data_IF_188349690105
#
_entry.id   IF_188349690105
#
_cell.length_a   1.000
_cell.length_b   1.000
_cell.length_c   1.000
_cell.angle_alpha   90.00
_cell.angle_beta   90.00
_cell.angle_gamma   90.00
#
_symmetry.space_group_name_H-M   'P 1'
#
loop_
_entity.id
_entity.type
_entity.pdbx_description
1 polymer ?
#
# COMPACT_ATOMS: atom_id res chain seq x y z
N UNK A 1 33.82 -46.60 26.64
CA UNK A 1 34.74 -46.04 27.31
C UNK A 1 36.00 -46.26 26.35
N UNK A 2 35.48 -45.71 24.99
CA UNK A 2 36.89 -45.25 24.36
C UNK A 2 37.01 -44.13 23.58
N UNK A 3 36.55 -43.07 24.19
CA UNK A 3 36.55 -41.28 23.73
C UNK A 3 37.59 -41.25 24.96
N UNK A 4 37.63 -41.33 26.04
CA UNK A 4 38.11 -40.68 27.03
C UNK A 4 39.75 -41.48 26.98
N UNK A 5 40.03 -42.43 26.37
CA UNK A 5 41.34 -43.07 25.99
C UNK A 5 42.22 -42.25 24.64
N UNK A 6 41.50 -42.02 23.75
CA UNK A 6 41.86 -40.64 22.75
C UNK A 6 42.46 -39.17 22.90
N UNK A 7 41.97 -38.85 23.90
CA UNK A 7 42.17 -37.39 24.53
C UNK A 7 43.38 -37.53 25.72
N UNK A 8 42.96 -38.33 26.22
CA UNK A 8 44.70 -39.25 27.00
C UNK A 8 45.81 -38.85 25.90
N UNK A 9 45.59 -40.33 25.38
CA UNK A 9 46.67 -40.76 24.44
C UNK A 9 47.15 -38.82 23.94
N UNK A 10 46.24 -38.33 23.43
CA UNK A 10 46.77 -36.87 22.79
C UNK A 10 47.50 -36.00 23.69
N UNK A 11 47.26 -35.88 24.90
CA UNK A 11 47.66 -34.72 26.03
C UNK A 11 49.14 -35.87 26.43
N UNK A 12 49.19 -37.08 26.46
CA UNK A 12 50.57 -37.52 26.87
C UNK A 12 51.33 -37.10 25.45
N UNK A 13 50.82 -37.73 24.63
CA UNK A 13 51.56 -36.94 23.26
C UNK A 13 52.33 -35.50 23.01
N UNK A 14 51.21 -35.03 23.63
CA UNK A 14 51.57 -33.11 23.38
C UNK A 14 52.53 -32.78 24.99
N UNK A 15 52.46 -33.37 25.91
CA UNK A 15 53.25 -33.68 26.82
C UNK A 15 54.65 -34.28 26.71
N UNK A 16 54.89 -35.33 26.22
CA UNK A 16 55.83 -35.64 26.48
C UNK A 16 56.89 -35.48 25.09
N UNK A 17 56.64 -34.78 23.83
CA UNK A 17 57.50 -34.45 22.65
C UNK A 17 57.63 -33.05 22.96
N UNK A 18 57.64 -31.99 24.35
CA UNK A 18 58.31 -31.09 24.48
C UNK A 18 59.53 -30.91 26.08
N UNK A 19 60.21 -32.16 25.81
CA UNK A 19 61.76 -32.19 26.40
C UNK A 19 62.31 -31.89 24.67
N UNK A 20 62.43 -29.92 25.02
CA UNK A 20 63.64 -30.18 24.20
C UNK A 20 64.02 -29.08 25.60
N UNK A 21 65.19 -29.14 26.52
CA UNK A 21 66.56 -28.40 27.08
C UNK A 21 66.64 -27.38 26.21
N UNK A 22 66.09 -26.22 27.60
CA UNK A 22 67.75 -25.36 27.74
C UNK A 22 67.57 -25.53 29.41
N UNK A 23 68.39 -25.82 29.39
CA UNK A 23 69.55 -26.31 30.37
C UNK A 23 70.16 -24.99 31.17
N UNK A 24 69.77 -24.65 32.48
CA UNK A 24 71.20 -24.03 33.09
C UNK A 24 71.96 -22.58 32.18
N UNK A 25 71.17 -21.37 33.14
CA UNK A 25 72.25 -20.45 33.56
C UNK A 25 71.77 -20.17 34.73
N UNK A 26 72.42 -20.57 36.20
CA UNK A 26 72.08 -19.45 36.92
C UNK A 26 72.45 -17.82 37.29
N UNK A 27 71.51 -17.33 37.31
CA UNK A 27 71.65 -16.68 39.04
C UNK A 27 70.29 -15.32 39.03
N UNK A 28 70.32 -15.08 40.32
CA UNK A 28 69.23 -13.99 40.73
C UNK A 28 68.23 -14.52 40.40
N UNK A 29 67.12 -14.89 41.54
CA UNK A 29 65.85 -14.65 42.08
C UNK A 29 65.56 -13.34 42.27
N UNK A 30 65.54 -12.50 40.41
CA UNK A 30 64.37 -10.99 40.51
C UNK A 30 63.44 -11.36 40.38
N UNK A 31 62.18 -11.55 41.04
CA UNK A 31 60.84 -11.55 40.73
C UNK A 31 61.09 -9.80 39.82
N UNK A 32 59.58 -10.27 38.92
CA UNK A 32 59.69 -9.11 37.73
C UNK A 32 59.76 -7.65 38.22
N UNK A 33 59.50 -7.32 40.00
CA UNK A 33 59.65 -6.42 40.28
C UNK A 33 61.25 -5.62 40.01
N UNK A 34 61.77 -6.45 40.25
CA UNK A 34 63.22 -6.55 40.77
C UNK A 34 64.03 -5.89 39.79
N UNK A 35 63.84 -6.32 38.50
CA UNK A 35 64.45 -6.02 37.04
C UNK A 35 64.33 -4.60 36.83
N UNK A 36 65.71 -4.00 36.18
CA UNK A 36 65.42 -2.55 35.94
C UNK A 36 65.54 -2.65 34.65
N UNK A 37 65.04 -1.51 33.98
CA UNK A 37 63.85 -1.13 33.03
C UNK A 37 64.74 -1.27 31.41
N UNK A 38 66.09 -1.83 31.63
CA UNK A 38 66.43 -1.62 30.64
C UNK A 38 66.59 -3.40 30.54
N UNK A 39 66.78 -4.11 31.49
CA UNK A 39 66.78 -5.46 31.46
C UNK A 39 65.29 -6.28 31.04
N UNK A 40 64.32 -4.99 31.58
CA UNK A 40 63.05 -5.92 31.26
C UNK A 40 62.71 -5.48 29.61
N UNK A 41 63.45 -4.76 29.29
CA UNK A 41 62.77 -4.24 27.66
C UNK A 41 63.68 -5.62 26.88
N UNK A 42 64.92 -5.86 27.81
CA UNK A 42 65.85 -7.16 26.52
C UNK A 42 65.00 -8.11 27.02
N UNK A 43 64.33 -8.50 27.73
CA UNK A 43 63.52 -10.24 28.29
C UNK A 43 62.78 -10.09 27.15
N UNK A 44 61.75 -8.84 26.88
CA UNK A 44 60.47 -8.82 26.26
C UNK A 44 61.03 -8.63 24.76
N UNK A 45 62.20 -8.38 24.10
CA UNK A 45 62.43 -8.60 22.94
C UNK A 45 62.63 -9.81 22.81
N UNK A 46 63.49 -10.38 23.40
CA UNK A 46 64.31 -11.78 23.16
C UNK A 46 62.66 -13.00 23.30
N UNK A 47 61.65 -12.78 24.36
CA UNK A 47 60.52 -13.07 23.85
C UNK A 47 59.84 -13.00 22.43
N UNK A 48 59.89 -12.01 22.01
CA UNK A 48 59.28 -11.82 21.02
C UNK A 48 59.73 -12.36 20.00
N UNK A 49 61.07 -12.43 19.78
CA UNK A 49 61.86 -13.09 19.13
C UNK A 49 61.52 -14.64 18.63
N UNK A 50 61.40 -14.77 20.07
CA UNK A 50 61.05 -17.04 19.91
C UNK A 50 59.75 -17.12 19.75
N UNK A 51 59.23 -16.27 19.89
CA UNK A 51 57.58 -16.02 19.61
C UNK A 51 57.30 -15.98 17.81
N UNK A 52 58.20 -14.94 17.52
CA UNK A 52 58.14 -15.46 16.26
C UNK A 52 59.08 -16.61 15.40
N UNK A 53 59.91 -16.82 15.55
CA UNK A 53 60.42 -18.01 15.45
C UNK A 53 59.24 -19.35 15.44
N UNK A 54 58.79 -19.64 16.88
CA UNK A 54 57.57 -20.29 17.09
C UNK A 54 56.81 -20.30 15.78
N UNK A 55 56.19 -18.62 15.81
CA UNK A 55 55.12 -19.11 14.77
C UNK A 55 55.49 -19.02 13.33
N UNK A 56 56.84 -19.45 13.02
CA UNK A 56 57.25 -19.48 11.46
C UNK A 56 57.25 -21.32 11.57
N UNK A 57 57.40 -21.83 12.68
CA UNK A 57 58.01 -23.27 12.57
C UNK A 57 56.09 -23.66 12.60
N UNK A 58 55.38 -23.56 13.13
CA UNK A 58 53.89 -23.64 13.06
C UNK A 58 53.60 -23.26 11.25
N UNK A 59 53.64 -22.39 11.08
CA UNK A 59 53.06 -21.80 9.57
C UNK A 59 53.68 -23.18 8.54
N UNK A 60 55.45 -23.10 8.88
CA UNK A 60 55.77 -24.59 7.81
C UNK A 60 55.04 -26.07 8.27
N UNK A 61 55.08 -26.38 9.05
CA UNK A 61 54.83 -27.69 9.88
C UNK A 61 53.14 -28.13 8.96
N UNK A 62 52.17 -26.75 9.31
CA UNK A 62 51.17 -27.02 8.82
C UNK A 62 50.64 -26.86 7.56
N UNK A 63 51.86 -25.89 6.58
CA UNK A 63 51.43 -26.11 4.89
C UNK A 63 51.87 -27.66 4.44
N UNK A 64 53.49 -28.04 4.70
CA UNK A 64 53.50 -29.23 4.52
C UNK A 64 52.66 -30.42 4.68
N UNK A 65 52.06 -30.75 6.10
CA UNK A 65 50.80 -31.15 6.35
C UNK A 65 49.83 -31.04 5.58
N UNK A 66 49.20 -29.82 4.85
CA UNK A 66 48.04 -29.66 4.54
C UNK A 66 48.71 -29.91 2.95
N UNK A 67 49.69 -30.17 2.41
CA UNK A 67 49.93 -30.17 1.23
C UNK A 67 50.36 -31.41 0.88
N UNK A 68 50.76 -32.11 1.99
CA UNK A 68 50.70 -34.27 1.93
C UNK A 68 49.00 -34.44 1.98
N UNK A 69 48.53 -33.88 2.67
CA UNK A 69 46.71 -34.07 2.84
C UNK A 69 45.99 -33.92 1.88
N UNK A 70 46.52 -32.91 0.69
CA UNK A 70 45.67 -32.22 -0.13
C UNK A 70 46.25 -33.68 -1.43
N UNK A 71 47.48 -34.07 -1.53
CA UNK A 71 47.83 -34.59 -2.77
C UNK A 71 47.49 -35.90 -2.59
N UNK A 72 47.00 -36.73 -1.50
CA UNK A 72 47.10 -38.47 -1.45
C UNK A 72 45.46 -39.24 -0.91
N UNK A 73 44.65 -38.22 -0.66
CA UNK A 73 43.12 -38.84 -0.22
C UNK A 73 41.91 -38.45 -0.31
N UNK A 74 41.18 -39.24 -1.18
CA UNK A 74 40.03 -39.13 -1.49
C UNK A 74 39.29 -38.02 -2.35
N UNK A 75 39.71 -38.16 -3.35
CA UNK A 75 39.03 -37.05 -4.57
C UNK A 75 38.24 -37.65 -5.55
N UNK A 76 37.78 -38.89 -5.94
CA UNK A 76 36.73 -39.32 -6.28
C UNK A 76 35.13 -39.06 -5.52
N UNK A 77 35.19 -39.92 -4.16
CA UNK A 77 33.60 -39.84 -3.45
C UNK A 77 32.96 -38.53 -3.44
N UNK A 78 34.00 -38.07 -2.43
CA UNK A 78 33.43 -36.52 -1.88
C UNK A 78 33.64 -35.19 -2.93
N UNK A 79 34.13 -35.26 -4.03
CA UNK A 79 33.62 -34.57 -5.40
C UNK A 79 32.15 -34.90 -5.62
N UNK A 80 32.79 -36.31 -6.14
CA UNK A 80 31.06 -36.40 -6.86
C UNK A 80 29.69 -35.99 -6.22
N UNK A 81 29.74 -36.12 -4.35
CA UNK A 81 29.01 -35.95 -3.54
C UNK A 81 28.95 -34.35 -3.71
N UNK A 82 30.00 -33.72 -3.49
CA UNK A 82 29.53 -31.85 -3.07
C UNK A 82 29.05 -31.60 -4.67
N UNK A 83 29.36 -32.18 -5.89
CA UNK A 83 28.91 -31.69 -6.90
C UNK A 83 27.36 -32.34 -7.39
N UNK A 84 27.18 -33.31 -6.63
CA UNK A 84 25.48 -33.80 -6.68
C UNK A 84 25.00 -32.47 -5.44
N UNK A 85 25.53 -32.10 -4.08
CA UNK A 85 24.85 -31.18 -3.83
C UNK A 85 24.79 -29.53 -4.50
N UNK A 86 26.11 -29.48 -4.85
CA UNK A 86 25.92 -27.69 -5.68
C UNK A 86 24.50 -27.94 -6.65
N UNK A 87 24.90 -29.28 -8.00
CA UNK A 87 23.74 -29.42 -8.76
C UNK A 87 22.21 -29.29 -8.16
N UNK A 88 21.96 -29.84 -7.07
CA UNK A 88 20.48 -30.01 -6.13
C UNK A 88 20.33 -28.59 -5.87
N UNK A 89 21.45 -27.87 -5.29
CA UNK A 89 21.54 -26.23 -4.73
C UNK A 89 20.93 -25.54 -6.45
N UNK A 90 21.76 -25.80 -7.38
CA UNK A 90 21.17 -25.26 -8.40
C UNK A 90 20.00 -24.90 -9.12
N UNK A 91 19.52 -26.78 -9.20
CA UNK A 91 18.08 -27.30 -9.44
C UNK A 91 17.11 -26.72 -8.94
N UNK A 92 17.10 -26.12 -7.28
CA UNK A 92 16.68 -25.67 -6.44
C UNK A 92 16.39 -23.70 -6.67
N UNK A 93 17.23 -23.50 -6.99
CA UNK A 93 17.68 -21.75 -7.62
C UNK A 93 16.54 -21.56 -8.71
N UNK A 94 17.19 -22.08 -9.59
CA UNK A 94 16.48 -22.62 -11.56
C UNK A 94 14.92 -22.77 -10.52
N UNK A 95 14.48 -23.14 -10.10
CA UNK A 95 12.85 -23.72 -9.74
C UNK A 95 12.17 -22.44 -9.62
N UNK A 96 13.36 -21.64 -8.50
CA UNK A 96 12.64 -20.40 -7.40
C UNK A 96 12.97 -19.44 -8.36
N UNK A 97 13.35 -19.60 -8.90
CA UNK A 97 13.61 -18.42 -9.93
C UNK A 97 12.55 -18.80 -11.52
N UNK A 98 12.04 -19.76 -12.10
CA UNK A 98 10.88 -19.97 -12.89
C UNK A 98 9.89 -19.68 -12.12
N UNK A 99 9.97 -20.41 -10.91
CA UNK A 99 8.70 -19.88 -10.06
C UNK A 99 8.31 -17.99 -9.92
N UNK A 100 9.06 -17.61 -9.50
CA UNK A 100 8.88 -16.35 -9.06
C UNK A 100 8.67 -15.87 -10.73
N UNK A 101 9.48 -16.12 -11.74
CA UNK A 101 8.81 -15.69 -13.13
C UNK A 101 7.41 -16.08 -13.45
N UNK A 102 6.91 -17.18 -13.46
CA UNK A 102 5.75 -17.65 -13.39
C UNK A 102 4.66 -16.48 -12.87
N UNK A 103 5.22 -16.55 -11.52
CA UNK A 103 4.51 -15.95 -10.46
C UNK A 103 4.60 -14.02 -10.90
N UNK A 104 4.92 -13.74 -11.55
CA UNK A 104 5.08 -12.03 -12.12
C UNK A 104 4.21 -12.25 -13.21
N UNK A 105 4.19 -13.06 -14.14
CA UNK A 105 3.53 -13.58 -15.66
C UNK A 105 2.17 -13.70 -14.80
N UNK A 106 1.76 -14.25 -14.00
CA UNK A 106 0.28 -14.22 -13.51
C UNK A 106 -0.54 -12.60 -12.83
N UNK A 107 0.68 -12.10 -12.15
CA UNK A 107 -0.04 -10.67 -11.66
C UNK A 107 -0.05 -10.37 -12.38
N UNK A 108 0.59 -9.73 -14.03
CA UNK A 108 0.62 -9.62 -14.82
C UNK A 108 -1.04 -9.55 -15.39
N UNK A 109 -0.88 -10.64 -15.90
CA UNK A 109 -2.36 -11.29 -16.08
C UNK A 109 -3.13 -10.75 -15.31
N UNK A 110 -3.32 -11.08 -14.29
CA UNK A 110 -4.41 -10.87 -13.13
C UNK A 110 -4.53 -9.10 -13.12
N UNK A 111 -4.00 -8.05 -13.35
CA UNK A 111 -3.79 -6.40 -13.66
C UNK A 111 -4.16 -6.41 -14.39
N UNK A 112 -3.41 -6.79 -15.83
CA UNK A 112 -4.80 -6.97 -17.28
C UNK A 112 -6.28 -6.76 -16.94
N UNK A 113 -6.56 -8.09 -16.48
CA UNK A 113 -8.36 -7.97 -16.25
C UNK A 113 -8.91 -7.22 -15.10
N UNK A 114 -8.00 -6.85 -14.08
CA UNK A 114 -8.77 -6.39 -13.12
C UNK A 114 -8.41 -4.54 -13.94
N UNK A 115 -8.27 -4.50 -14.69
CA UNK A 115 -8.04 -3.03 -15.72
C UNK A 115 -9.19 -2.96 -16.01
N UNK A 116 -9.67 -4.02 -17.03
CA UNK A 116 -10.96 -3.99 -17.95
C UNK A 116 -11.75 -3.87 -16.93
N UNK A 117 -12.05 -4.27 -15.85
CA UNK A 117 -13.14 -4.40 -14.83
C UNK A 117 -13.35 -3.28 -14.48
N UNK A 118 -12.25 -2.48 -14.26
CA UNK A 118 -12.25 -1.10 -13.69
C UNK A 118 -12.75 -0.07 -14.80
N UNK A 119 -12.65 -0.24 -15.92
CA UNK A 119 -13.21 0.46 -17.30
C UNK A 119 -14.56 0.18 -17.23
N UNK A 120 -15.27 -1.02 -17.24
CA UNK A 120 -16.56 -1.21 -16.92
C UNK A 120 -17.24 -0.91 -15.69
N UNK A 121 -16.63 -0.53 -14.69
CA UNK A 121 -17.37 -0.06 -13.99
C UNK A 121 -17.11 1.37 -13.38
N UNK A 122 -15.83 2.12 -14.46
CA UNK A 122 -16.05 3.58 -14.85
C UNK A 122 -17.21 3.61 -15.65
N UNK A 123 -17.67 2.90 -16.81
CA UNK A 123 -19.01 3.56 -17.57
C UNK A 123 -20.04 3.26 -16.53
N UNK A 124 -20.42 2.34 -15.36
CA UNK A 124 -21.35 2.76 -14.33
C UNK A 124 -21.38 3.96 -14.01
N UNK A 125 -20.62 4.48 -13.15
CA UNK A 125 -20.34 5.64 -12.53
C UNK A 125 -20.59 6.72 -13.54
N UNK A 126 -20.14 6.97 -14.93
CA UNK A 126 -20.48 7.78 -15.53
C UNK A 126 -22.15 7.50 -16.13
N UNK A 127 -23.08 7.07 -16.33
CA UNK A 127 -24.02 6.47 -16.39
C UNK A 127 -24.56 6.97 -15.48
N UNK A 128 -24.20 6.50 -13.91
CA UNK A 128 -25.30 6.80 -12.85
C UNK A 128 -25.02 8.67 -12.51
N UNK A 129 -23.86 9.44 -12.94
CA UNK A 129 -23.57 9.90 -12.59
C UNK A 129 -24.58 11.48 -13.36
N UNK A 130 -24.32 11.03 -14.95
CA UNK A 130 -25.44 11.75 -16.06
C UNK A 130 -26.96 11.70 -15.17
N UNK A 131 -27.38 10.50 -14.57
CA UNK A 131 -28.53 10.96 -14.29
C UNK A 131 -29.06 11.82 -13.54
N UNK A 132 -27.88 12.66 -12.50
CA UNK A 132 -28.10 13.95 -11.85
C UNK A 132 -28.41 15.24 -12.87
N UNK A 133 -28.16 14.69 -14.31
CA UNK A 133 -28.38 16.35 -15.37
C UNK A 133 -30.21 16.37 -15.53
N UNK A 134 -30.85 15.03 -15.29
CA UNK A 134 -31.98 15.05 -15.91
C UNK A 134 -32.84 15.00 -14.80
N UNK A 135 -34.03 15.38 -15.33
CA UNK A 135 -35.24 15.01 -14.33
C UNK A 135 -35.33 13.45 -13.48
N UNK A 136 -36.43 13.84 -12.36
CA UNK A 136 -36.23 12.16 -11.96
C UNK A 136 -36.72 11.57 -12.69
N UNK A 137 -36.85 10.47 -12.54
CA UNK A 137 -37.97 9.43 -13.41
C UNK A 137 -37.21 7.76 -13.10
N UNK A 138 -37.90 6.87 -13.41
CA UNK A 138 -37.24 5.50 -13.20
C UNK A 138 -36.11 4.90 -13.28
N UNK A 139 -35.31 5.51 -14.53
CA UNK A 139 -33.78 5.29 -14.78
C UNK A 139 -32.90 5.36 -13.35
N UNK A 140 -33.25 6.43 -12.90
CA UNK A 140 -33.10 6.93 -11.74
C UNK A 140 -32.55 5.14 -10.77
N UNK A 141 -33.26 4.51 -10.68
CA UNK A 141 -33.63 3.12 -9.50
C UNK A 141 -32.99 2.50 -10.34
N UNK A 142 -32.65 2.16 -11.46
CA UNK A 142 -31.97 1.77 -12.70
C UNK A 142 -30.27 2.20 -12.31
N UNK A 143 -29.37 3.54 -12.33
CA UNK A 143 -28.53 3.71 -12.03
C UNK A 143 -28.07 3.62 -10.72
N UNK A 144 -28.62 3.26 -9.74
CA UNK A 144 -28.64 2.98 -8.28
C UNK A 144 -28.32 1.30 -8.41
N UNK A 145 -29.38 0.69 -9.00
CA UNK A 145 -29.26 -1.06 -8.94
C UNK A 145 -27.49 -1.26 -9.93
N UNK A 146 -27.36 -0.51 -10.44
CA UNK A 146 -26.14 -0.56 -11.44
C UNK A 146 -24.81 -0.96 -10.35
N UNK A 147 -24.79 0.41 -9.56
CA UNK A 147 -23.60 1.22 -8.90
C UNK A 147 -23.78 -0.67 -7.45
N UNK A 148 -24.44 -1.30 -7.45
CA UNK A 148 -24.15 -2.84 -6.53
C UNK A 148 -23.22 -3.22 -7.40
N UNK A 149 -23.48 -3.30 -8.52
CA UNK A 149 -22.43 -4.17 -9.55
C UNK A 149 -20.90 -4.08 -9.62
N UNK A 150 -20.76 -2.88 -8.66
CA UNK A 150 -19.04 -2.21 -9.16
C UNK A 150 -18.13 -3.45 -7.74
N UNK A 151 -16.93 -3.99 -8.96
CA UNK A 151 -15.88 -5.07 -8.16
C UNK A 151 -14.60 -3.95 -7.68
N UNK A 152 -14.10 -2.84 -8.57
CA UNK A 152 -12.94 -2.18 -8.64
C UNK A 152 -12.96 -1.41 -7.17
N UNK A 153 -12.48 -2.12 -6.21
CA UNK A 153 -11.72 -1.49 -4.91
C UNK A 153 -11.69 0.16 -5.45
N UNK A 154 -10.95 0.58 -6.26
CA UNK A 154 -10.83 2.09 -6.70
C UNK A 154 -12.08 2.55 -6.66
N UNK A 155 -13.05 2.15 -7.06
CA UNK A 155 -14.31 2.79 -7.20
C UNK A 155 -15.79 2.93 -6.34
N UNK A 156 -15.13 1.96 -4.98
CA UNK A 156 -16.22 1.56 -4.53
C UNK A 156 -16.76 2.67 -3.95
N UNK A 157 -15.57 3.65 -3.14
CA UNK A 157 -16.60 4.63 -1.83
C UNK A 157 -16.80 5.43 -2.82
N UNK A 158 -16.22 6.07 -4.25
CA UNK A 158 -17.35 6.55 -5.33
C UNK A 158 -19.28 6.16 -5.52
N UNK A 159 -18.74 5.23 -5.64
CA UNK A 159 -20.01 4.08 -6.21
C UNK A 159 -21.11 4.49 -4.72
N UNK A 160 -20.82 4.07 -3.58
CA UNK A 160 -21.63 4.35 -2.23
C UNK A 160 -22.01 5.78 -2.39
N UNK A 161 -20.96 6.90 -2.37
CA UNK A 161 -21.48 8.59 -2.31
C UNK A 161 -22.25 8.94 -3.47
N UNK A 162 -22.55 8.27 -4.53
CA UNK A 162 -23.21 8.60 -5.71
C UNK A 162 -24.58 7.94 -5.57
N UNK A 163 -24.24 6.07 -5.26
CA UNK A 163 -25.43 5.76 -4.73
C UNK A 163 -26.86 6.55 -3.58
N UNK A 164 -26.34 6.62 -2.48
CA UNK A 164 -26.59 7.25 -1.56
C UNK A 164 -27.42 8.63 -2.22
N UNK A 165 -27.26 9.60 -2.60
CA UNK A 165 -27.20 11.01 -3.32
C UNK A 165 -28.33 10.51 -4.75
N UNK A 166 -28.15 9.22 -5.12
CA UNK A 166 -29.27 9.44 -6.11
C UNK A 166 -30.68 8.24 -5.61
N UNK A 167 -30.04 7.88 -4.16
CA UNK A 167 -31.76 7.27 -3.66
C UNK A 167 -32.10 8.61 -2.74
N UNK A 168 -31.61 9.42 -2.69
CA UNK A 168 -32.59 10.88 -2.25
C UNK A 168 -32.86 11.76 -3.24
N UNK A 169 -32.76 11.35 -4.20
CA UNK A 169 -32.76 12.38 -5.54
C UNK A 169 -34.36 12.61 -5.66
N UNK A 170 -34.72 11.30 -5.88
CA UNK A 170 -36.69 11.54 -5.96
C UNK A 170 -36.97 12.12 -4.54
N UNK A 171 -37.02 11.90 -3.43
CA UNK A 171 -37.76 12.77 -2.65
C UNK A 171 -37.09 14.50 -2.49
N UNK A 172 -35.96 14.99 -2.50
CA UNK A 172 -35.80 15.87 -2.83
C UNK A 172 -36.26 16.80 -4.10
N UNK A 173 -36.37 16.23 -5.16
CA UNK A 173 -37.30 16.48 -6.89
C UNK A 173 -38.77 16.85 -6.31
N UNK A 174 -39.23 15.89 -5.82
CA UNK A 174 -40.93 15.83 -5.36
C UNK A 174 -40.54 17.08 -3.98
N UNK A 175 -39.89 17.37 -3.57
CA UNK A 175 -40.32 18.67 -2.51
C UNK A 175 -39.89 19.84 -3.03
N UNK A 176 -38.89 19.89 -4.33
CA UNK A 176 -38.70 21.48 -4.72
C UNK A 176 -40.06 21.29 -5.82
N UNK A 177 -40.67 20.24 -6.08
CA UNK A 177 -41.52 20.16 -7.38
C UNK A 177 -43.31 20.91 -6.54
N UNK A 178 -43.24 20.67 -5.49
CA UNK A 178 -44.20 20.61 -4.19
C UNK A 178 -44.10 22.10 -4.64
N UNK A 179 -42.85 22.91 -3.74
CA UNK A 179 -42.88 24.42 -3.34
C UNK A 179 -42.99 25.23 -4.35
N UNK A 180 -42.44 24.37 -6.01
CA UNK A 180 -43.14 25.35 -7.21
C UNK A 180 -44.99 24.95 -7.49
N UNK A 181 -45.52 24.12 -6.81
CA UNK A 181 -46.64 24.09 -7.23
C UNK A 181 -47.38 24.96 -6.24
N UNK A 182 -46.97 24.82 -4.95
CA UNK A 182 -47.74 25.87 -4.19
C UNK A 182 -47.28 27.08 -4.66
N UNK A 183 -46.27 27.87 -5.33
CA UNK A 183 -46.04 28.84 -5.84
C UNK A 183 -46.70 29.47 -7.38
N UNK A 184 -46.98 28.05 -7.85
CA UNK A 184 -47.88 28.73 -9.33
C UNK A 184 -49.48 28.45 -8.67
N UNK A 185 -50.30 28.01 -7.51
CA UNK A 185 -51.82 27.98 -7.49
C UNK A 185 -51.52 29.06 -6.27
N UNK A 186 -50.61 29.70 -5.96
CA UNK A 186 -50.88 31.22 -4.82
C UNK A 186 -51.65 32.32 -5.72
N UNK A 187 -52.68 32.57 -4.98
CA UNK A 187 -53.57 34.04 -5.60
C UNK A 187 -52.32 35.21 -5.55
N UNK A 188 -51.30 35.56 -5.35
CA UNK A 188 -50.59 36.64 -5.09
C UNK A 188 -49.72 36.73 -5.80
N UNK A 189 -49.55 35.22 -6.83
CA UNK A 189 -48.17 34.73 -8.35
C UNK A 189 -48.89 35.96 -9.41
N UNK A 190 -49.91 36.41 -9.82
CA UNK A 190 -50.65 37.29 -10.44
C UNK A 190 -50.76 39.06 -9.52
N UNK A 191 -51.13 38.86 -8.59
CA UNK A 191 -51.02 40.37 -7.71
C UNK A 191 -49.77 41.05 -7.49
N UNK A 192 -49.51 42.03 -8.39
CA UNK A 192 -48.01 42.89 -8.79
C UNK A 192 -48.19 43.94 -8.01
N UNK A 193 -48.93 43.86 -6.89
CA UNK A 193 -48.83 45.09 -5.71
C UNK A 193 -48.26 44.44 -4.46
N UNK A 194 -48.25 42.55 -4.14
CA UNK A 194 -47.82 42.32 -3.38
C UNK A 194 -46.58 41.47 -3.60
N UNK A 195 -45.94 41.69 -4.47
CA UNK A 195 -44.48 40.75 -4.95
C UNK A 195 -43.65 40.65 -4.06
N UNK A 196 -43.05 41.32 -2.93
CA UNK A 196 -42.60 41.17 -1.93
C UNK A 196 -43.06 40.12 -0.92
N UNK A 197 -44.46 39.84 -0.27
CA UNK A 197 -44.66 39.55 0.37
C UNK A 197 -45.15 37.86 -0.64
N UNK A 198 -45.11 37.64 -1.75
CA UNK A 198 -44.99 36.38 -2.75
C UNK A 198 -43.53 35.76 -2.26
N UNK A 199 -42.91 36.88 -2.94
CA UNK A 199 -41.49 36.28 -2.97
C UNK A 199 -40.88 35.60 -1.66
N UNK A 200 -41.27 36.15 -0.82
CA UNK A 200 -40.80 36.18 0.38
C UNK A 200 -40.92 34.89 1.08
N UNK A 201 -42.22 34.56 1.15
CA UNK A 201 -42.83 33.54 1.50
C UNK A 201 -42.47 32.74 0.36
N UNK A 202 -42.02 32.14 -0.92
CA UNK A 202 -42.42 30.87 -1.48
C UNK A 202 -40.49 30.82 -1.47
N UNK A 203 -39.91 32.10 -1.42
CA UNK A 203 -38.55 31.79 -1.21
C UNK A 203 -37.84 31.31 -0.12
N UNK A 204 -38.63 31.77 1.27
CA UNK A 204 -38.25 31.28 2.30
C UNK A 204 -38.68 29.17 2.39
N UNK A 205 -40.23 29.22 1.57
CA UNK A 205 -40.05 27.24 1.64
C UNK A 205 -38.88 26.84 0.69
N UNK A 206 -38.27 27.78 -0.14
CA UNK A 206 -37.16 26.70 -1.12
C UNK A 206 -36.28 26.93 -0.76
N UNK A 207 -35.79 27.49 0.38
CA UNK A 207 -34.45 27.70 1.01
C UNK A 207 -34.59 26.61 2.33
N UNK A 208 -36.10 26.48 2.48
CA UNK A 208 -35.65 25.08 3.74
C UNK A 208 -36.00 23.78 2.98
N UNK A 209 -35.84 23.55 1.84
CA UNK A 209 -35.72 22.17 1.10
C UNK A 209 -35.23 21.43 1.73
N UNK A 210 -34.64 20.19 2.03
CA UNK A 210 -33.70 19.32 2.07
C UNK A 210 -32.71 19.69 1.61
N UNK A 211 -33.03 19.95 0.11
CA UNK A 211 -32.16 19.89 -1.32
C UNK A 211 -31.06 21.16 -0.89
N UNK A 212 -31.53 22.46 -0.53
CA UNK A 212 -30.83 23.95 -0.01
C UNK A 212 -30.34 23.50 0.97
N UNK A 213 -30.87 22.68 2.29
CA UNK A 213 -29.74 22.72 3.87
C UNK A 213 -28.69 21.93 3.37
N UNK A 214 -28.70 20.87 2.68
CA UNK A 214 -27.63 19.73 2.48
C UNK A 214 -27.25 19.03 1.24
N UNK A 215 -27.48 19.50 0.55
CA UNK A 215 -27.35 19.30 -1.29
C UNK A 215 -27.41 20.02 -2.54
N UNK A 216 -27.03 21.48 -2.18
CA UNK A 216 -27.01 22.32 -3.10
C UNK A 216 -25.42 21.99 -3.72
N UNK A 217 -25.70 22.67 -4.96
CA UNK A 217 -24.59 22.08 -6.04
C UNK A 217 -24.29 20.72 -6.14
N UNK A 218 -24.91 19.41 -5.33
CA UNK A 218 -24.86 18.07 -5.92
C UNK A 218 -25.52 17.65 -6.92
N UNK A 219 -26.69 18.26 -7.07
CA UNK A 219 -27.95 17.58 -7.94
C UNK A 219 -27.74 18.49 -9.15
N UNK A 220 -27.12 18.67 -10.42
CA UNK A 220 -27.06 20.27 -11.31
C UNK A 220 -28.81 20.24 -12.13
N UNK A 221 -29.26 19.24 -12.06
CA UNK A 221 -30.55 19.05 -12.63
C UNK A 221 -31.65 20.13 -11.84
N UNK A 222 -31.25 19.99 -10.19
CA UNK A 222 -32.03 20.61 -9.53
C UNK A 222 -31.64 21.88 -9.01
N UNK A 223 -30.15 22.21 -9.17
CA UNK A 223 -29.64 23.62 -9.28
C UNK A 223 -30.38 24.46 -10.29
N UNK A 224 -30.25 24.12 -11.54
CA UNK A 224 -31.02 24.41 -12.47
C UNK A 224 -32.70 24.83 -12.55
N UNK A 225 -33.37 23.89 -12.03
CA UNK A 225 -34.94 23.91 -11.52
C UNK A 225 -34.54 25.61 -10.77
N UNK A 226 -34.22 25.17 -9.41
CA UNK A 226 -33.86 26.08 -8.75
C UNK A 226 -33.66 27.58 -9.40
N UNK A 227 -33.20 27.86 -9.92
CA UNK A 227 -32.25 28.70 -10.79
C UNK A 227 -33.40 29.48 -11.51
N UNK A 228 -34.26 29.01 -12.50
CA UNK A 228 -35.01 28.84 -13.59
C UNK A 228 -36.34 29.42 -12.30
N UNK A 229 -36.64 28.93 -11.27
CA UNK A 229 -37.54 29.23 -10.09
C UNK A 229 -37.34 30.86 -10.27
N UNK A 230 -36.50 31.21 -9.51
CA UNK A 230 -35.77 32.53 -9.32
C UNK A 230 -35.60 33.53 -9.78
N UNK A 231 -35.57 32.94 -11.24
CA UNK A 231 -35.51 34.02 -12.43
C UNK A 231 -37.04 34.20 -12.35
N UNK A 232 -37.84 33.63 -12.39
CA UNK A 232 -39.10 33.65 -12.56
C UNK A 232 -39.75 34.73 -10.90
N UNK A 233 -39.54 34.57 -9.77
CA UNK A 233 -39.81 35.31 -8.75
C UNK A 233 -39.00 36.69 -9.06
N UNK A 234 -37.97 36.90 -9.47
CA UNK A 234 -37.29 38.25 -9.99
C UNK A 234 -38.03 38.93 -11.05
N UNK A 235 -38.56 38.24 -11.75
CA UNK A 235 -39.76 38.95 -13.03
C UNK A 235 -40.69 39.52 -12.22
N UNK A 236 -41.39 38.24 -11.60
CA UNK A 236 -42.75 39.21 -10.62
C UNK A 236 -42.75 40.11 -9.42
N UNK A 237 -40.89 40.30 -9.20
CA UNK A 237 -40.74 41.62 -8.51
C UNK A 237 -40.39 43.32 -9.66
N UNK A 238 -40.64 42.70 -11.12
CA UNK A 238 -40.82 43.56 -12.08
C UNK A 238 -41.91 44.16 -12.59
N UNK A 239 -42.86 43.28 -11.74
CA UNK A 239 -44.21 43.54 -12.08
C UNK A 239 -44.84 42.71 -13.44
N UNK A 240 -44.33 41.46 -13.39
CA UNK A 240 -44.80 40.11 -14.30
C UNK A 240 -45.51 39.53 -13.43
N UNK A 241 -46.61 38.74 -14.48
CA UNK A 241 -46.95 37.59 -13.42
C UNK A 241 -45.89 36.66 -13.40
N UNK A 242 -45.93 35.85 -12.06
CA UNK A 242 -45.12 34.64 -11.70
C UNK A 242 -45.80 33.66 -12.15
N UNK A 243 -45.26 33.62 -13.30
CA UNK A 243 -45.86 31.75 -13.97
C UNK A 243 -44.12 30.69 -13.94
N UNK A 244 -45.06 29.58 -13.42
CA UNK A 244 -44.32 28.47 -13.04
C UNK A 244 -44.14 27.53 -13.66
N UNK A 245 -46.15 27.25 -14.91
CA UNK A 245 -45.97 26.18 -15.49
C UNK A 245 -45.19 25.61 -16.49
N UNK A 246 -44.51 26.10 -16.98
CA UNK A 246 -42.94 25.74 -17.67
C UNK A 246 -42.43 24.64 -16.85
N UNK A 247 -42.24 24.90 -15.19
CA UNK A 247 -41.44 23.94 -14.39
C UNK A 247 -41.76 23.11 -14.19
N UNK A 248 -43.29 22.70 -14.31
CA UNK A 248 -44.23 21.90 -13.85
C UNK A 248 -44.16 20.66 -14.87
N UNK A 249 -44.00 21.16 -16.10
CA UNK A 249 -43.93 20.18 -17.40
C UNK A 249 -42.55 19.77 -17.80
N UNK A 250 -41.29 20.59 -17.16
CA UNK A 250 -39.90 20.67 -17.86
C UNK A 250 -39.80 18.94 -18.25
N UNK A 251 -39.96 18.46 -17.49
CA UNK A 251 -39.92 16.35 -17.74
C UNK A 251 -40.12 16.61 -19.30
N UNK A 252 -41.63 17.11 -20.06
CA UNK A 252 -42.37 16.82 -20.91
C UNK A 252 -41.48 17.89 -22.13
N UNK A 253 -40.82 18.97 -21.89
CA UNK A 253 -39.90 19.70 -22.73
C UNK A 253 -38.37 19.40 -23.28
N UNK A 254 -37.95 18.64 -22.11
CA UNK A 254 -36.48 18.08 -22.52
C UNK A 254 -36.77 16.34 -23.17
N UNK A 255 -38.42 16.15 -23.41
CA UNK A 255 -38.45 14.97 -24.48
C UNK A 255 -38.84 15.35 -25.83
N UNK A 256 -38.30 16.81 -26.40
CA UNK A 256 -38.46 17.38 -27.57
C UNK A 256 -37.40 17.66 -28.53
#
# INVERSE_FOLDING_TARGET
MKKIFFIAFLLIVFFCDIKVSLAQSESSNKTWAGLSIKEKRNAITKLEGDIAVLQSAIKKQKLDSIKSQLTYCQFDSEMTANKTHFDAIQKKCTWSINKKNSLKQNIESINSELSKIAIYDQYIIDYASDKLFYPWNSSVNSAVTALDSIKSPSLKSKSLQLKSLLQKYESMYNEIINVIKVAQNDKFRTDTDNTVLFKNKVSLMMTHTVYMSGYKSRIPFLDRLINLFYRQLNLHSKGHIADFEFLLHYDSIEKM
#
